data_IF_020414366515
#
_entry.id   IF_020414366515
#
_cell.length_a   1.000
_cell.length_b   1.000
_cell.length_c   1.000
_cell.angle_alpha   90.00
_cell.angle_beta   90.00
_cell.angle_gamma   90.00
#
_symmetry.space_group_name_H-M   'P 1'
#
loop_
_entity.id
_entity.type
_entity.pdbx_description
1 polymer ?
#
# COMPACT_ATOMS: atom_id res chain seq x y z
N UNK A 1 21.88 14.32 -15.89
CA UNK A 1 20.34 14.94 -16.24
C UNK A 1 20.17 16.38 -15.47
N UNK A 2 19.31 17.25 -15.82
CA UNK A 2 19.04 18.11 -15.00
C UNK A 2 17.61 17.65 -14.11
N UNK A 3 17.17 17.73 -12.95
CA UNK A 3 16.45 17.35 -12.10
C UNK A 3 15.79 18.73 -12.02
N UNK A 4 14.58 18.89 -12.21
CA UNK A 4 13.41 20.03 -11.82
C UNK A 4 12.45 20.06 -10.27
N UNK A 5 11.98 20.77 -10.40
CA UNK A 5 10.93 20.50 -9.41
C UNK A 5 9.51 21.10 -9.99
N UNK A 6 8.53 20.38 -9.54
CA UNK A 6 6.97 20.82 -9.92
C UNK A 6 6.09 21.41 -8.51
N UNK A 7 5.11 21.50 -9.07
CA UNK A 7 4.72 22.04 -7.51
C UNK A 7 2.64 21.56 -7.60
N UNK A 8 1.73 21.50 -6.52
CA UNK A 8 0.82 21.70 -6.51
C UNK A 8 0.93 22.29 -4.99
N UNK A 9 -0.89 22.66 -4.67
CA UNK A 9 -0.88 23.11 -3.06
C UNK A 9 -0.48 22.25 -1.99
N UNK A 10 -0.67 20.92 -1.83
CA UNK A 10 -0.18 20.84 -0.74
C UNK A 10 1.22 19.81 -0.97
N UNK A 11 1.74 19.64 -2.26
CA UNK A 11 2.93 18.79 -2.86
C UNK A 11 3.54 19.45 -3.66
N UNK A 12 4.86 19.00 -3.47
CA UNK A 12 6.02 19.18 -4.30
C UNK A 12 6.49 17.66 -5.20
N UNK A 13 7.22 18.37 -6.14
CA UNK A 13 7.82 16.61 -7.26
C UNK A 13 9.01 17.11 -7.43
N UNK A 14 10.43 16.20 -7.23
CA UNK A 14 11.81 16.20 -7.92
C UNK A 14 11.63 14.91 -8.62
N UNK A 15 11.91 15.63 -9.82
CA UNK A 15 12.15 14.44 -11.04
C UNK A 15 13.07 14.94 -12.16
N UNK A 16 13.02 13.76 -12.95
CA UNK A 16 14.42 14.79 -14.48
C UNK A 16 13.32 15.12 -15.51
N UNK A 17 13.29 16.42 -15.82
CA UNK A 17 13.29 17.01 -17.09
C UNK A 17 11.92 16.21 -18.01
N UNK A 18 12.62 15.25 -18.38
CA UNK A 18 12.06 14.00 -19.24
C UNK A 18 10.18 14.04 -18.78
N UNK A 19 10.54 14.00 -17.54
CA UNK A 19 9.30 13.28 -16.37
C UNK A 19 8.15 14.56 -16.18
N UNK A 20 8.29 15.48 -16.39
CA UNK A 20 7.88 16.89 -15.85
C UNK A 20 5.83 16.74 -15.71
N UNK A 21 5.74 16.18 -17.08
CA UNK A 21 3.72 15.79 -17.31
C UNK A 21 3.81 14.65 -16.25
N UNK A 22 4.89 13.70 -16.25
CA UNK A 22 3.76 12.43 -15.71
C UNK A 22 4.20 12.75 -14.08
N UNK A 23 4.96 13.95 -13.67
CA UNK A 23 4.94 14.23 -12.23
C UNK A 23 4.16 15.04 -11.84
N UNK A 24 3.52 15.94 -12.68
CA UNK A 24 2.63 17.17 -12.99
C UNK A 24 1.02 16.03 -12.58
N UNK A 25 0.60 15.65 -13.53
CA UNK A 25 -0.12 14.14 -12.94
C UNK A 25 -0.24 13.46 -11.87
N UNK A 26 0.75 13.42 -11.40
CA UNK A 26 0.92 12.41 -9.88
C UNK A 26 0.21 13.55 -8.97
N UNK A 27 0.90 14.39 -9.02
CA UNK A 27 0.84 15.84 -7.94
C UNK A 27 -1.01 15.75 -7.86
N UNK A 28 -1.42 16.09 -9.29
CA UNK A 28 -2.95 16.35 -9.25
C UNK A 28 -3.58 14.86 -8.63
N UNK A 29 -3.17 14.11 -9.14
CA UNK A 29 -3.98 12.42 -8.75
C UNK A 29 -3.96 12.80 -6.92
N UNK A 30 -2.92 12.98 -6.20
CA UNK A 30 -2.34 13.15 -4.88
C UNK A 30 -3.06 14.68 -4.28
N UNK A 31 -3.38 15.31 -5.23
CA UNK A 31 -4.45 16.58 -4.45
C UNK A 31 -5.73 15.73 -4.10
N UNK A 32 -6.58 15.11 -5.60
CA UNK A 32 -8.14 14.67 -5.11
C UNK A 32 -7.91 13.37 -4.59
N UNK A 33 -6.71 12.57 -4.28
CA UNK A 33 -6.67 11.61 -3.20
C UNK A 33 -6.25 12.02 -1.50
N UNK A 34 -5.84 12.97 -1.25
CA UNK A 34 -5.97 13.70 -0.14
C UNK A 34 -7.53 14.00 0.32
N UNK A 35 -7.94 14.68 -0.66
CA UNK A 35 -9.16 14.96 -0.31
C UNK A 35 -10.54 13.86 0.41
N UNK A 36 -9.86 12.99 -0.60
CA UNK A 36 -10.91 11.16 -0.59
C UNK A 36 -10.75 11.04 0.71
N UNK A 37 -9.38 11.32 1.21
CA UNK A 37 -8.63 10.56 2.55
C UNK A 37 -8.91 11.28 3.67
N UNK A 38 -9.35 13.00 3.31
CA UNK A 38 -9.85 13.70 4.69
C UNK A 38 -11.19 13.39 4.98
N UNK A 39 -12.04 13.01 4.12
CA UNK A 39 -13.43 12.61 3.78
C UNK A 39 -14.41 11.73 4.62
N UNK A 40 -13.06 10.55 4.67
CA UNK A 40 -12.73 9.15 5.56
C UNK A 40 -12.27 9.90 6.52
N UNK A 41 -11.99 10.54 6.92
CA UNK A 41 -11.68 10.71 8.45
C UNK A 41 -10.12 11.01 8.65
N UNK A 42 -9.20 10.64 8.53
CA UNK A 42 -7.66 10.92 8.25
C UNK A 42 -7.04 12.27 8.28
N UNK A 43 -6.48 12.46 9.49
CA UNK A 43 -5.17 13.55 8.74
C UNK A 43 -4.67 13.59 8.00
N UNK A 44 -4.94 15.18 6.95
CA UNK A 44 -4.13 14.52 5.80
C UNK A 44 -2.72 15.99 5.54
N UNK A 45 -1.56 15.18 5.61
CA UNK A 45 -0.57 15.95 5.79
C UNK A 45 -0.42 17.08 4.61
N UNK A 46 0.09 18.40 4.64
CA UNK A 46 0.21 18.99 3.04
C UNK A 46 2.30 19.34 3.11
N UNK A 47 2.47 19.42 2.40
CA UNK A 47 4.18 20.54 1.99
C UNK A 47 4.61 19.07 1.61
N UNK A 48 4.49 18.19 1.01
CA UNK A 48 4.88 16.90 0.93
C UNK A 48 5.71 16.83 0.05
N UNK A 49 6.95 16.21 -0.05
CA UNK A 49 8.17 16.23 -1.39
C UNK A 49 8.13 14.49 -2.03
N UNK A 50 7.51 14.54 -3.50
CA UNK A 50 7.25 13.26 -3.92
C UNK A 50 8.86 13.16 -4.96
N UNK A 51 9.14 12.03 -4.50
CA UNK A 51 10.63 12.28 -5.13
C UNK A 51 10.62 11.10 -6.60
N UNK A 52 10.82 11.09 -7.63
CA UNK A 52 10.54 10.34 -8.35
C UNK A 52 12.31 9.36 -9.00
N UNK A 53 12.56 8.36 -8.88
CA UNK A 53 14.13 7.64 -9.09
C UNK A 53 13.61 7.13 -10.77
N UNK A 54 14.59 7.44 -11.19
CA UNK A 54 14.68 7.13 -12.54
C UNK A 54 15.01 5.13 -12.77
N UNK A 55 15.45 5.04 -11.55
CA UNK A 55 15.92 3.38 -11.20
C UNK A 55 15.71 2.69 -9.87
N UNK A 56 15.70 1.60 -9.70
CA UNK A 56 15.62 0.68 -8.71
C UNK A 56 16.96 0.79 -8.00
N UNK A 57 18.08 1.22 -8.24
CA UNK A 57 19.44 1.43 -7.65
C UNK A 57 18.99 2.83 -6.70
N UNK A 58 18.44 3.55 -7.77
CA UNK A 58 18.71 5.09 -7.33
C UNK A 58 17.36 5.19 -5.92
N UNK A 59 16.49 4.60 -6.20
CA UNK A 59 15.29 3.98 -5.15
C UNK A 59 15.75 3.90 -3.57
N UNK A 60 16.34 2.61 -4.19
CA UNK A 60 17.22 2.07 -3.04
C UNK A 60 18.32 2.32 -2.04
N UNK A 61 19.46 3.32 -2.83
CA UNK A 61 20.15 4.03 -2.28
C UNK A 61 19.49 5.19 -1.09
N UNK A 62 18.54 5.91 -1.91
CA UNK A 62 17.61 6.83 -1.30
C UNK A 62 17.03 5.82 -0.27
N UNK A 63 16.77 5.19 0.32
CA UNK A 63 15.37 3.87 0.96
C UNK A 63 15.82 3.03 0.68
N UNK A 64 17.03 2.76 2.21
CA UNK A 64 17.77 1.08 2.21
C UNK A 64 16.16 0.39 3.09
N UNK A 65 15.18 1.19 4.00
CA UNK A 65 14.64 0.97 4.25
C UNK A 65 13.55 -0.15 3.68
N UNK A 66 12.85 0.10 2.26
CA UNK A 66 12.36 -0.15 1.73
C UNK A 66 13.56 -1.76 1.14
N UNK A 67 14.39 -2.27 1.01
CA UNK A 67 15.35 -2.87 0.40
C UNK A 67 14.85 -3.90 1.54
N UNK A 68 15.18 -3.91 2.54
CA UNK A 68 14.88 -4.84 4.03
C UNK A 68 13.40 -5.26 3.99
N UNK A 69 12.49 -3.83 3.86
CA UNK A 69 11.47 -4.16 4.04
C UNK A 69 10.81 -5.65 2.66
N UNK A 70 11.06 -5.23 1.39
CA UNK A 70 10.98 -6.29 0.27
C UNK A 70 11.75 -7.63 0.78
N UNK A 71 12.64 -7.82 1.25
CA UNK A 71 13.48 -8.69 1.95
C UNK A 71 12.25 -10.14 2.59
N UNK A 72 11.16 -9.64 3.14
CA UNK A 72 10.98 -10.01 4.04
C UNK A 72 9.63 -10.60 3.40
N UNK A 73 9.18 -9.91 2.29
CA UNK A 73 7.94 -9.82 1.33
C UNK A 73 7.81 -11.10 0.62
N UNK A 74 7.02 -11.69 0.00
CA UNK A 74 7.16 -12.64 -1.41
C UNK A 74 7.59 -12.07 -2.68
N UNK A 75 8.00 -12.90 -3.28
CA UNK A 75 8.50 -12.44 -4.76
C UNK A 75 7.24 -11.79 -5.58
N UNK A 76 6.32 -12.11 -5.60
CA UNK A 76 4.91 -11.34 -5.85
C UNK A 76 4.31 -10.30 -5.86
N UNK A 77 4.36 -10.24 -4.06
CA UNK A 77 4.91 -8.80 -3.39
C UNK A 77 5.49 -7.58 -3.87
N UNK A 78 6.84 -8.11 -3.96
CA UNK A 78 7.82 -7.17 -4.13
C UNK A 78 7.85 -6.54 -5.21
N UNK A 79 7.13 -6.94 -6.34
CA UNK A 79 6.70 -6.26 -7.31
C UNK A 79 6.00 -4.94 -6.82
N UNK A 80 5.12 -5.05 -6.20
CA UNK A 80 4.32 -3.72 -6.43
C UNK A 80 5.32 -2.96 -4.69
N UNK A 81 5.46 -3.30 -4.03
CA UNK A 81 6.20 -2.04 -3.54
C UNK A 81 7.57 -1.25 -4.01
N UNK A 82 6.96 -0.60 -4.80
CA UNK A 82 7.95 0.58 -6.15
C UNK A 82 8.01 1.82 -5.45
N UNK A 83 8.17 1.70 -4.12
CA UNK A 83 8.72 3.13 -3.13
C UNK A 83 7.81 2.77 -1.75
N UNK A 84 8.38 4.01 -0.60
CA UNK A 84 8.62 3.71 1.14
C UNK A 84 8.20 5.22 1.05
N UNK A 85 7.64 5.32 2.22
CA UNK A 85 6.89 6.43 2.70
C UNK A 85 8.02 7.29 4.01
N UNK A 86 8.37 8.15 3.49
CA UNK A 86 9.14 8.94 4.69
C UNK A 86 8.45 10.00 5.45
N UNK A 87 8.82 10.35 6.39
CA UNK A 87 8.89 11.95 7.24
C UNK A 87 8.71 13.05 6.42
N UNK A 88 7.68 13.58 5.34
CA UNK A 88 7.83 14.73 4.85
C UNK A 88 7.89 14.30 3.09
N UNK A 89 8.43 13.15 3.06
CA UNK A 89 8.61 12.71 1.77
C UNK A 89 8.20 11.26 1.04
N UNK A 90 7.89 10.91 -0.10
CA UNK A 90 7.47 9.92 -0.49
C UNK A 90 8.57 9.93 -2.04
N UNK A 91 8.99 8.32 -2.04
CA UNK A 91 9.95 8.01 -2.98
C UNK A 91 9.37 6.89 -3.27
N UNK A 92 9.46 7.11 -5.15
CA UNK A 92 8.42 5.99 -5.61
C UNK A 92 9.73 6.06 -6.72
N UNK A 93 9.65 4.87 -7.47
CA UNK A 93 10.32 4.86 -9.24
C UNK A 93 9.36 5.72 -9.85
N UNK A 94 10.33 6.40 -10.77
CA UNK A 94 9.54 7.25 -12.05
C UNK A 94 9.02 6.25 -12.93
N UNK A 95 7.77 7.08 -13.62
CA UNK A 95 7.35 6.57 -15.00
C UNK A 95 7.91 5.47 -15.88
N UNK A 96 8.14 5.83 -16.56
CA UNK A 96 9.34 4.54 -17.16
C UNK A 96 9.79 3.39 -16.35
N UNK A 97 10.35 3.47 -15.57
CA UNK A 97 10.57 2.90 -14.55
C UNK A 97 9.67 1.75 -13.67
N UNK A 98 8.48 2.03 -13.20
CA UNK A 98 7.47 1.43 -13.38
C UNK A 98 7.07 0.78 -14.44
N UNK A 99 6.57 1.45 -15.40
CA UNK A 99 6.14 0.27 -16.18
C UNK A 99 7.47 -0.71 -17.36
N UNK A 100 8.45 -0.68 -16.96
CA UNK A 100 9.83 -1.77 -16.77
C UNK A 100 9.57 -3.00 -16.02
N UNK A 101 9.07 -2.10 -14.73
CA UNK A 101 8.93 -3.14 -13.30
C UNK A 101 7.59 -4.13 -13.14
N UNK A 102 6.09 -3.70 -14.14
CA UNK A 102 5.07 -3.97 -14.21
C UNK A 102 4.99 -5.73 -15.23
N UNK A 103 4.67 -6.36 -14.56
CA UNK A 103 4.29 -7.38 -15.08
C UNK A 103 3.70 -7.15 -16.60
N UNK A 104 3.77 -7.76 -18.06
CA UNK A 104 3.21 -7.64 -19.28
C UNK A 104 1.51 -7.65 -19.01
N UNK A 105 1.29 -7.02 -18.17
CA UNK A 105 -0.28 -6.29 -18.37
C UNK A 105 -1.02 -5.58 -17.89
N UNK A 106 -1.80 -4.47 -18.59
CA UNK A 106 -2.32 -3.33 -18.46
C UNK A 106 -2.86 -3.03 -16.31
N UNK A 107 -3.33 -3.87 -15.75
CA UNK A 107 -3.56 -3.88 -14.62
C UNK A 107 -2.40 -4.05 -13.95
N UNK A 108 -0.98 -4.95 -14.02
CA UNK A 108 -0.20 -4.13 -13.36
C UNK A 108 0.52 -2.70 -13.46
N UNK A 109 0.65 -2.76 -14.64
CA UNK A 109 1.19 -1.49 -14.40
C UNK A 109 0.04 0.12 -13.71
N UNK A 110 -1.23 -0.01 -14.26
CA UNK A 110 -2.47 0.94 -13.18
C UNK A 110 -2.11 0.47 -11.36
N UNK A 111 -2.03 -1.01 -11.21
CA UNK A 111 -1.64 -0.77 -9.97
C UNK A 111 0.09 -0.50 -9.31
N UNK A 112 0.97 -0.43 -10.19
CA UNK A 112 2.15 0.20 -9.71
C UNK A 112 1.94 1.82 -10.27
N UNK A 113 1.42 2.47 -11.13
CA UNK A 113 0.83 4.05 -10.93
C UNK A 113 0.29 4.17 -9.30
N UNK A 114 -0.58 3.45 -8.96
CA UNK A 114 -1.08 3.90 -7.49
C UNK A 114 -0.16 4.14 -6.67
N UNK A 115 1.13 3.80 -6.46
CA UNK A 115 2.19 3.48 -5.67
C UNK A 115 2.40 5.02 -4.84
N UNK A 116 1.97 6.33 -5.76
CA UNK A 116 1.95 7.55 -5.48
C UNK A 116 1.04 7.44 -3.49
N UNK A 117 -0.49 7.25 -4.39
CA UNK A 117 -1.67 6.90 -3.59
C UNK A 117 -1.27 6.30 -2.25
N UNK A 118 -0.45 5.00 -2.94
CA UNK A 118 -0.54 4.20 -1.36
C UNK A 118 0.48 5.01 -0.08
N UNK A 119 1.33 5.36 -0.89
CA UNK A 119 2.49 5.86 -0.03
C UNK A 119 1.57 7.26 0.53
N UNK A 120 0.93 7.56 0.19
CA UNK A 120 0.40 8.80 0.64
C UNK A 120 -0.73 8.38 1.87
N UNK A 121 -1.26 7.24 1.45
CA UNK A 121 -2.28 6.47 2.60
C UNK A 121 -1.36 6.21 4.09
N UNK A 122 -0.63 5.99 3.84
CA UNK A 122 0.54 5.22 4.46
C UNK A 122 0.89 6.69 5.50
N UNK A 123 1.38 8.07 5.02
CA UNK A 123 1.69 9.60 4.95
C UNK A 123 0.59 9.75 6.41
N UNK A 124 -0.80 9.50 5.77
CA UNK A 124 -1.90 9.98 6.25
C UNK A 124 -2.28 9.16 7.64
N UNK A 125 -2.16 8.09 7.23
CA UNK A 125 -2.39 7.26 8.54
C UNK A 125 -0.98 7.59 9.84
N UNK A 126 0.16 8.12 8.99
CA UNK A 126 0.60 8.56 10.51
C UNK A 126 0.97 9.88 11.04
N UNK A 127 -0.04 10.98 10.13
CA UNK A 127 -0.58 12.41 10.39
C UNK A 127 -1.71 11.83 11.63
N UNK A 128 -2.43 11.07 11.11
CA UNK A 128 -3.71 10.46 12.03
C UNK A 128 -2.83 9.90 13.63
N UNK A 129 -1.55 9.39 13.42
CA UNK A 129 -1.01 8.91 15.02
C UNK A 129 -0.55 7.40 14.91
N UNK A 130 -0.87 6.73 13.54
CA UNK A 130 -0.15 5.42 13.02
C UNK A 130 1.73 6.38 13.65
N UNK A 131 2.68 5.07 13.76
CA UNK A 131 4.16 5.72 13.80
C UNK A 131 4.56 4.82 12.13
N UNK A 132 4.85 6.09 11.42
CA UNK A 132 5.26 5.72 10.75
C UNK A 132 6.70 4.22 10.84
N UNK A 133 6.81 3.31 10.01
CA UNK A 133 8.01 2.72 10.17
C UNK A 133 9.24 3.77 9.78
N UNK A 134 10.01 3.98 11.15
CA UNK A 134 11.24 4.77 11.36
C UNK A 134 12.07 4.01 10.48
N UNK A 135 13.18 4.38 10.19
CA UNK A 135 14.43 3.86 9.50
C UNK A 135 14.50 2.35 10.33
N UNK A 136 14.73 1.33 9.66
CA UNK A 136 14.77 0.01 10.78
C UNK A 136 15.87 -0.29 11.77
N UNK A 137 15.44 0.02 12.84
CA UNK A 137 16.08 -0.20 14.31
C UNK A 137 15.71 -1.42 14.42
N UNK A 138 16.24 -1.93 15.91
CA UNK A 138 15.82 -3.67 16.26
C UNK A 138 14.60 -3.76 16.96
N UNK A 139 13.91 -2.36 17.37
CA UNK A 139 12.67 -2.53 17.93
C UNK A 139 11.75 -2.40 16.79
N UNK A 140 11.65 -1.42 16.11
CA UNK A 140 11.13 -0.86 14.79
C UNK A 140 10.06 -2.04 13.51
N UNK A 141 11.53 -2.95 13.80
CA UNK A 141 11.50 -3.95 13.06
C UNK A 141 10.18 -5.01 13.69
N UNK A 142 10.01 -5.29 15.00
CA UNK A 142 9.36 -5.94 15.80
C UNK A 142 7.78 -5.35 15.61
N UNK A 143 7.37 -3.86 15.49
CA UNK A 143 6.17 -3.56 15.27
C UNK A 143 5.54 -3.87 13.85
N UNK A 144 7.01 -3.73 13.13
CA UNK A 144 6.48 -3.71 11.28
C UNK A 144 6.55 -5.10 11.23
N UNK A 145 7.15 -6.31 11.63
CA UNK A 145 6.85 -7.61 11.29
C UNK A 145 5.48 -8.19 12.02
N UNK A 146 5.32 -7.33 12.90
CA UNK A 146 3.75 -7.96 13.74
C UNK A 146 2.21 -7.17 12.60
N UNK A 147 2.66 -6.07 12.65
CA UNK A 147 1.53 -5.21 12.13
C UNK A 147 1.86 -4.69 10.65
N UNK A 148 2.75 -5.12 10.03
CA UNK A 148 3.25 -4.83 8.42
C UNK A 148 2.01 -4.80 7.69
N UNK A 149 1.29 -5.76 8.36
CA UNK A 149 -0.07 -6.02 7.11
C UNK A 149 -1.18 -4.78 7.41
N UNK A 150 -1.07 -4.02 8.11
CA UNK A 150 -1.78 -2.95 8.65
C UNK A 150 -1.37 -1.68 7.83
N UNK A 151 -0.25 -1.58 7.84
CA UNK A 151 0.51 -0.78 7.09
C UNK A 151 0.25 -0.69 5.20
N UNK A 152 0.44 -1.81 5.06
CA UNK A 152 0.19 -2.25 3.86
C UNK A 152 -1.16 -2.36 2.92
N UNK A 153 -1.59 -3.19 3.81
CA UNK A 153 -3.03 -3.87 3.00
C UNK A 153 -3.75 -2.28 2.86
N UNK A 154 -4.80 -2.18 4.16
CA UNK A 154 -5.42 -0.59 3.77
C UNK A 154 -4.82 0.48 2.96
N UNK A 155 -3.54 0.75 3.13
CA UNK A 155 -2.86 2.05 1.98
C UNK A 155 -3.28 0.87 0.65
N UNK A 156 -3.07 -0.27 0.05
CA UNK A 156 -3.08 -0.85 -1.10
C UNK A 156 -4.92 -0.58 -1.72
N UNK A 157 -5.60 -0.95 -0.40
CA UNK A 157 -7.33 -1.12 -1.23
C UNK A 157 -7.63 0.48 -1.27
N UNK A 158 -7.34 1.31 -0.29
CA UNK A 158 -7.53 2.85 -0.42
C UNK A 158 -6.55 3.57 -1.58
N UNK A 159 -5.46 3.25 -2.21
CA UNK A 159 -4.83 3.54 -3.33
C UNK A 159 -5.85 2.94 -4.64
N UNK A 160 -6.52 1.97 -4.80
CA UNK A 160 -6.99 1.57 -5.45
C UNK A 160 -6.25 0.50 -6.63
N UNK A 161 -5.32 -0.08 -6.20
CA UNK A 161 -3.98 -1.01 -6.69
C UNK A 161 -4.63 -2.31 -6.71
N UNK A 162 -6.16 -2.71 -6.04
CA UNK A 162 -6.72 -3.60 -6.05
C UNK A 162 -6.61 -4.93 -7.11
N UNK A 163 -7.13 -4.70 -8.29
CA UNK A 163 -7.08 -4.86 -9.34
C UNK A 163 -6.03 -5.75 -10.38
N UNK A 164 -4.84 -4.79 -10.15
CA UNK A 164 -3.69 -5.42 -10.29
C UNK A 164 -3.03 -6.53 -9.57
N UNK A 165 -3.23 -6.32 -8.02
CA UNK A 165 -2.91 -7.20 -6.55
C UNK A 165 -3.63 -8.36 -7.15
N UNK A 166 -4.86 -8.73 -7.43
CA UNK A 166 -5.62 -10.19 -7.68
C UNK A 166 -4.47 -11.26 -8.20
N UNK A 167 -4.22 -10.48 -8.92
CA UNK A 167 -3.22 -11.96 -10.50
C UNK A 167 -1.67 -12.07 -9.57
N UNK A 168 -1.20 -11.30 -8.84
CA UNK A 168 0.02 -11.27 -7.92
C UNK A 168 -0.50 -12.30 -6.63
N UNK A 169 -1.90 -11.94 -6.29
CA UNK A 169 -2.33 -13.01 -5.07
C UNK A 169 -2.56 -14.33 -5.28
N UNK A 170 -3.21 -14.35 -6.53
CA UNK A 170 -3.22 -15.66 -7.32
C UNK A 170 -1.85 -16.36 -7.43
N UNK A 171 -1.40 -15.72 -7.59
CA UNK A 171 0.34 -16.33 -8.37
C UNK A 171 0.88 -16.67 -6.69
N UNK A 172 0.88 -15.61 -5.99
CA UNK A 172 0.75 -16.28 -4.35
C UNK A 172 0.65 -17.64 -3.82
N UNK A 173 -1.05 -18.14 -3.82
CA UNK A 173 -1.71 -18.84 -3.48
C UNK A 173 -0.80 -20.29 -3.84
N UNK A 174 -0.34 -20.28 -5.28
CA UNK A 174 0.19 -21.46 -5.96
C UNK A 174 1.64 -21.89 -5.24
N UNK A 175 2.13 -20.94 -4.45
CA UNK A 175 3.13 -20.96 -3.54
C UNK A 175 2.36 -21.65 -1.87
N UNK A 176 1.33 -21.82 -1.94
CA UNK A 176 1.31 -22.64 -0.53
C UNK A 176 0.10 -21.75 0.36
N UNK A 177 -1.14 -22.24 1.14
CA UNK A 177 -1.69 -21.20 1.75
C UNK A 177 -1.88 -19.97 2.38
N UNK A 178 -2.36 -19.25 2.63
CA UNK A 178 -2.48 -18.22 3.78
C UNK A 178 -3.39 -18.13 4.85
N UNK A 179 -3.26 -19.27 5.76
CA UNK A 179 -3.86 -19.44 6.31
C UNK A 179 -3.90 -18.21 7.62
N UNK A 180 -2.80 -17.61 8.06
CA UNK A 180 -2.24 -16.36 8.91
C UNK A 180 -3.55 -15.68 9.12
N UNK A 181 -4.15 -15.34 10.33
CA UNK A 181 -5.41 -14.20 10.49
C UNK A 181 -4.74 -13.76 11.86
N UNK A 182 -4.65 -12.43 11.58
CA UNK A 182 -3.85 -11.20 10.31
C UNK A 182 -2.92 -12.24 10.01
N UNK A 183 -2.50 -11.93 8.79
CA UNK A 183 -1.00 -11.95 7.84
C UNK A 183 -0.02 -11.90 8.40
N UNK A 184 0.83 -13.01 8.15
CA UNK A 184 2.17 -13.25 8.69
C UNK A 184 3.13 -11.77 8.12
N UNK A 185 4.20 -11.55 8.57
CA UNK A 185 4.99 -10.80 7.89
C UNK A 185 5.08 -10.91 6.65
N UNK A 186 5.71 -12.52 5.85
CA UNK A 186 5.93 -12.57 4.76
C UNK A 186 4.61 -12.57 3.70
N UNK A 187 3.27 -12.21 4.14
CA UNK A 187 2.06 -12.28 3.77
C UNK A 187 1.67 -11.00 3.62
N UNK A 188 2.32 -9.71 3.95
CA UNK A 188 1.59 -8.59 5.11
C UNK A 188 1.09 -7.91 3.73
N UNK A 189 1.99 -8.00 2.83
CA UNK A 189 1.11 -6.81 1.95
C UNK A 189 0.13 -7.69 1.33
N UNK A 190 0.22 -9.03 0.81
CA UNK A 190 -1.07 -9.54 -0.32
C UNK A 190 -1.83 -9.99 0.45
N UNK A 191 -1.83 -10.39 1.59
CA UNK A 191 -2.28 -11.43 2.46
C UNK A 191 -2.66 -9.92 3.09
N UNK A 192 -2.87 -8.77 3.94
CA UNK A 192 -3.13 -7.54 4.23
C UNK A 192 -3.69 -6.92 3.43
N UNK A 193 -3.84 -7.13 2.22
CA UNK A 193 -4.70 -6.94 0.40
C UNK A 193 -6.14 -7.58 0.88
N UNK A 194 -5.93 -8.87 0.61
CA UNK A 194 -6.88 -9.90 0.71
C UNK A 194 -7.49 -9.26 2.13
N UNK A 195 -7.42 -9.54 3.08
CA UNK A 195 -7.74 -9.18 4.30
C UNK A 195 -8.78 -7.88 4.03
N UNK A 196 -7.99 -6.71 3.37
CA UNK A 196 -8.55 -5.00 3.66
C UNK A 196 -9.66 -5.20 2.23
N UNK A 197 -9.39 -6.09 1.30
CA UNK A 197 -10.21 -6.12 0.22
C UNK A 197 -12.04 -7.29 0.37
N UNK A 198 -11.70 -7.73 1.77
CA UNK A 198 -12.66 -8.44 1.73
C UNK A 198 -13.27 -7.96 2.97
N UNK A 199 -12.98 -6.76 3.49
CA UNK A 199 -13.61 -6.11 4.77
C UNK A 199 -14.20 -4.86 3.57
N UNK A 200 -13.80 -4.59 2.44
CA UNK A 200 -14.27 -3.09 1.69
C UNK A 200 -15.60 -3.88 0.55
N UNK A 201 -15.39 -5.02 0.48
CA UNK A 201 -16.85 -5.63 0.12
C UNK A 201 -17.79 -5.78 0.83
N UNK A 202 -17.45 -6.23 2.26
CA UNK A 202 -18.53 -6.16 3.39
C UNK A 202 -19.31 -5.29 3.67
N UNK A 203 -18.52 -4.08 4.01
CA UNK A 203 -18.80 -3.21 5.14
C UNK A 203 -18.31 -1.75 4.09
N UNK A 204 -17.68 -1.69 2.84
CA UNK A 204 -17.66 -0.93 2.09
C UNK A 204 -15.63 -0.10 2.80
N UNK A 205 -15.06 0.94 1.53
CA UNK A 205 -14.70 1.87 1.86
C UNK A 205 -14.18 2.23 3.02
N UNK A 206 -14.98 2.74 3.34
CA UNK A 206 -15.17 3.69 5.07
C UNK A 206 -14.66 2.69 5.96
N UNK A 207 -15.09 1.26 6.21
CA UNK A 207 -14.57 0.17 7.07
C UNK A 207 -12.91 0.14 7.14
N UNK A 208 -12.42 0.20 5.82
CA UNK A 208 -10.82 -0.06 5.65
C UNK A 208 -10.34 0.96 6.50
N UNK A 209 -10.87 2.26 5.90
CA UNK A 209 -10.37 3.80 6.49
C UNK A 209 -10.31 3.69 8.29
N UNK A 210 -11.57 3.17 8.98
CA UNK A 210 -11.95 3.05 10.20
C UNK A 210 -10.74 2.44 11.13
N UNK A 211 -10.66 0.73 10.04
CA UNK A 211 -9.68 0.15 10.91
C UNK A 211 -8.50 0.33 11.45
N UNK A 212 -7.77 1.54 10.20
CA UNK A 212 -6.39 1.94 10.36
C UNK A 212 -6.73 3.11 11.19
N UNK A 213 -7.94 4.02 11.33
CA UNK A 213 -8.06 5.21 12.47
C UNK A 213 -8.26 4.49 13.73
N UNK A 214 -8.73 3.34 13.76
CA UNK A 214 -8.90 2.65 15.21
C UNK A 214 -8.02 2.37 15.49
N UNK A 215 -6.73 1.72 14.52
CA UNK A 215 -5.02 1.33 15.17
C UNK A 215 -4.37 2.71 15.34
N UNK A 216 -4.80 3.89 14.88
CA UNK A 216 -4.08 5.22 15.51
C UNK A 216 -4.32 5.56 17.28
N UNK A 217 -5.43 5.25 17.17
CA UNK A 217 -6.23 5.84 18.38
C UNK A 217 -5.72 4.83 19.56
N UNK A 218 -5.71 3.61 19.26
CA UNK A 218 -5.17 2.62 20.32
C UNK A 218 -4.19 1.42 19.79
N UNK A 219 -3.14 1.43 20.60
CA UNK A 219 -1.79 0.54 19.92
C UNK A 219 -2.08 -0.84 19.92
N UNK A 220 -2.33 -1.54 18.85
CA UNK A 220 -2.83 -2.71 18.25
C UNK A 220 -2.15 -4.17 19.60
N UNK A 221 -2.82 -4.66 20.17
CA UNK A 221 -2.51 -5.85 20.98
C UNK A 221 -2.14 -6.86 19.92
N UNK A 222 -1.52 -8.08 20.00
CA UNK A 222 -0.59 -8.79 19.09
C UNK A 222 -0.81 -9.07 18.01
N UNK A 223 -0.85 -9.53 16.58
CA UNK A 223 -1.19 -8.72 15.46
C UNK A 223 -2.43 -7.90 14.86
N UNK A 224 -3.17 -7.61 15.96
CA UNK A 224 -4.14 -7.19 15.65
C UNK A 224 -5.43 -7.66 15.51
N UNK A 225 -5.65 -8.76 16.08
CA UNK A 225 -6.53 -9.71 16.19
C UNK A 225 -8.15 -8.96 16.68
N UNK A 226 -8.09 -8.59 17.50
CA UNK A 226 -8.74 -7.35 18.22
C UNK A 226 -9.75 -6.33 17.17
N UNK A 227 -8.50 -5.93 16.31
CA UNK A 227 -9.12 -4.31 15.51
C UNK A 227 -9.80 -5.29 14.04
N UNK A 228 -9.29 -6.73 13.66
CA UNK A 228 -9.79 -7.40 12.30
C UNK A 228 -11.09 -7.71 12.99
N UNK A 229 -11.50 -8.69 14.08
CA UNK A 229 -12.56 -8.89 14.42
C UNK A 229 -13.84 -7.78 14.94
N UNK A 230 -13.34 -6.63 15.19
CA UNK A 230 -13.47 -5.04 15.19
C UNK A 230 -14.80 -4.76 13.82
N UNK A 231 -13.61 -4.24 13.41
CA UNK A 231 -13.70 -3.80 11.60
C UNK A 231 -14.61 -4.84 10.94
N UNK A 232 -14.47 -6.08 11.06
CA UNK A 232 -15.72 -6.86 10.39
C UNK A 232 -16.90 -7.15 11.27
N UNK A 233 -17.11 -6.74 12.68
CA UNK A 233 -18.01 -6.96 13.36
C UNK A 233 -18.39 -8.12 13.40
N UNK A 234 -17.49 -9.28 13.86
CA UNK A 234 -17.65 -10.85 13.28
C UNK A 234 -16.17 -11.15 14.02
N UNK A 235 -16.61 -12.80 14.43
CA UNK A 235 -15.53 -13.63 15.07
C UNK A 235 -14.47 -13.79 14.22
N UNK A 236 -13.14 -13.83 14.54
CA UNK A 236 -12.11 -14.47 13.87
C UNK A 236 -11.91 -15.69 12.88
N UNK A 237 -13.05 -17.00 13.38
CA UNK A 237 -12.94 -17.82 12.24
C UNK A 237 -14.00 -17.42 11.85
N UNK A 238 -15.16 -16.48 11.46
CA UNK A 238 -16.15 -16.56 10.62
C UNK A 238 -14.98 -15.64 9.62
N UNK A 239 -14.49 -14.32 9.69
CA UNK A 239 -13.63 -13.82 9.42
C UNK A 239 -12.87 -14.37 8.31
N UNK A 240 -11.99 -16.02 8.64
CA UNK A 240 -11.59 -16.32 8.37
C UNK A 240 -11.94 -17.25 7.27
N UNK A 241 -13.06 -17.55 7.00
CA UNK A 241 -14.15 -17.96 6.25
C UNK A 241 -14.72 -16.69 4.98
N UNK A 242 -14.78 -15.65 5.61
CA UNK A 242 -14.35 -14.65 4.54
C UNK A 242 -13.70 -14.56 3.71
N UNK A 243 -12.61 -14.45 4.19
CA UNK A 243 -10.92 -14.82 3.76
C UNK A 243 -10.77 -15.36 2.53
N UNK A 244 -11.20 -16.78 2.91
CA UNK A 244 -10.68 -18.13 2.26
C UNK A 244 -11.56 -17.39 0.80
N UNK A 245 -13.52 -17.54 1.37
CA UNK A 245 -14.18 -17.41 0.63
C UNK A 245 -13.44 -16.42 -0.93
N UNK A 246 -13.05 -15.22 -0.29
CA UNK A 246 -12.54 -14.20 -1.34
C UNK A 246 -11.11 -15.29 -2.03
N UNK A 247 -10.68 -15.90 -1.58
CA UNK A 247 -9.27 -16.73 -2.54
C UNK A 247 -9.79 -17.63 -3.25
N UNK A 248 -11.30 -18.61 -2.84
CA UNK A 248 -11.89 -19.15 -3.51
C UNK A 248 -12.67 -18.36 -5.17
N UNK A 249 -12.81 -17.56 -4.82
CA UNK A 249 -13.50 -16.36 -6.02
C UNK A 249 -12.52 -16.15 -7.01
N UNK A 250 -11.22 -15.70 -6.40
CA UNK A 250 -9.97 -15.11 -7.33
C UNK A 250 -10.51 -15.47 -8.74
N UNK A 251 -10.40 -16.80 -9.45
CA UNK A 251 -10.86 -16.98 -11.16
C UNK A 251 -11.89 -16.57 -11.78
N UNK A 252 -12.98 -16.65 -11.01
CA UNK A 252 -14.04 -15.43 -11.24
C UNK A 252 -13.79 -13.94 -11.35
N UNK A 253 -13.03 -13.59 -10.52
CA UNK A 253 -12.56 -12.17 -9.91
C UNK A 253 -11.71 -11.84 -11.77
N UNK A 254 -10.08 -12.48 -11.83
CA UNK A 254 -9.78 -12.48 -12.41
C UNK A 254 -10.18 -12.47 -14.13
N UNK A 255 -10.99 -13.70 -14.36
CA UNK A 255 -12.04 -13.48 -15.83
C UNK A 255 -12.73 -12.04 -15.83
N UNK A 256 -13.25 -11.25 -15.03
CA UNK A 256 -14.21 -10.28 -15.14
C UNK A 256 -13.31 -9.20 -15.63
N UNK A 257 -11.96 -8.74 -14.98
CA UNK A 257 -10.74 -8.04 -15.33
C UNK A 257 -10.56 -7.80 -16.67
N UNK A 258 -10.23 -9.31 -17.54
CA UNK A 258 -9.78 -9.57 -18.83
C UNK A 258 -11.04 -9.42 -19.39
N UNK A 259 -12.18 -9.15 -19.14
CA UNK A 259 -13.23 -8.25 -20.40
C UNK A 259 -13.21 -6.79 -20.70
#
# INVERSE_FOLDING_TARGET
MAWTESYSASFSARHERAETDSAQRTLDDLERFRLELAELGFRTPGEIAVVFHPNELSLLAAQPALAAWRATQTRHARRYLAGWAASGELHLLATPALRRRAAATPLSERALRATARRLYAQAAAAASGWPLPPPLTATSSGALRRLGWLFEGPAAVLAGQSDGLLAALASRLRDGPLDALPPATRDAYLGGFALCATLEEQRGRAAVAALVLAACRSEPRGRGEHLVARAFSRPLAEVRRLVAGFYDDLPRRLARLER
#
